data_IF_015910182573
#
_entry.id   IF_015910182573
#
_cell.length_a   1.000
_cell.length_b   1.000
_cell.length_c   1.000
_cell.angle_alpha   90.00
_cell.angle_beta   90.00
_cell.angle_gamma   90.00
#
_symmetry.space_group_name_H-M   'P 1'
#
loop_
_entity.id
_entity.type
_entity.pdbx_description
1 polymer ?
#
# COMPACT_ATOMS: atom_id res chain seq x y z
N UNK A 1 -35.74 18.67 -17.75
CA UNK A 1 -34.75 17.90 -17.93
C UNK A 1 -33.96 18.93 -16.96
N UNK A 2 -33.51 18.26 -16.10
CA UNK A 2 -32.54 19.13 -14.83
C UNK A 2 -31.31 17.88 -16.03
N UNK A 3 -30.34 18.92 -15.69
CA UNK A 3 -28.59 18.74 -16.67
C UNK A 3 -28.16 18.04 -14.91
N UNK A 4 -28.13 16.54 -15.56
CA UNK A 4 -27.29 16.20 -14.09
C UNK A 4 -25.85 16.84 -14.05
N UNK A 5 -25.71 16.98 -12.74
CA UNK A 5 -24.53 17.83 -11.86
C UNK A 5 -23.28 16.28 -12.58
N UNK A 6 -22.64 16.49 -13.37
CA UNK A 6 -21.19 16.15 -13.88
C UNK A 6 -20.71 16.23 -12.33
N UNK A 7 -20.67 15.16 -11.09
CA UNK A 7 -19.74 15.09 -10.38
C UNK A 7 -18.34 15.04 -11.25
N UNK A 8 -17.41 15.86 -11.17
CA UNK A 8 -16.14 15.66 -11.08
C UNK A 8 -15.52 15.46 -10.07
N UNK A 9 -15.87 13.64 -10.21
CA UNK A 9 -14.58 12.40 -9.05
C UNK A 9 -13.96 12.75 -10.32
N UNK A 10 -12.98 12.97 -9.93
CA UNK A 10 -11.28 12.98 -10.48
C UNK A 10 -11.11 11.30 -9.97
N UNK A 11 -11.60 10.08 -10.57
CA UNK A 11 -11.25 8.53 -10.90
C UNK A 11 -9.88 8.86 -10.62
N UNK A 12 -9.17 8.95 -9.45
CA UNK A 12 -8.04 8.96 -9.45
C UNK A 12 -7.52 7.01 -9.48
N UNK A 13 -7.03 6.74 -9.97
CA UNK A 13 -6.46 5.76 -10.82
C UNK A 13 -6.07 4.94 -9.00
N UNK A 14 -6.77 4.09 -8.98
CA UNK A 14 -5.68 3.05 -7.98
C UNK A 14 -4.08 3.53 -7.87
N UNK A 15 -3.80 3.58 -6.56
CA UNK A 15 -2.40 4.36 -6.18
C UNK A 15 -1.63 3.09 -5.57
N UNK A 16 -1.12 1.34 -5.94
CA UNK A 16 -0.46 0.62 -5.16
C UNK A 16 1.33 0.63 -5.00
N UNK A 17 1.60 0.71 -4.19
CA UNK A 17 3.12 0.15 -3.91
C UNK A 17 3.50 -0.81 -3.51
N UNK A 18 4.44 -1.09 -4.24
CA UNK A 18 5.64 -2.60 -4.11
C UNK A 18 6.35 -2.41 -3.00
N UNK A 19 6.29 -3.29 -2.06
CA UNK A 19 7.13 -3.34 -1.01
C UNK A 19 8.09 -4.58 -0.56
N UNK A 20 9.05 -4.97 -0.26
CA UNK A 20 9.72 -6.04 0.20
C UNK A 20 10.60 -5.66 0.22
N UNK A 21 11.52 -6.86 0.60
CA UNK A 21 13.34 -6.53 1.29
C UNK A 21 13.73 -6.85 0.11
N UNK A 22 15.23 -6.12 0.19
CA UNK A 22 16.22 -6.58 -1.62
C UNK A 22 16.26 -7.52 -1.87
N UNK A 23 16.35 -8.07 -3.33
CA UNK A 23 16.51 -9.27 -4.04
C UNK A 23 15.09 -10.22 -4.07
N UNK A 24 14.13 -9.81 -3.80
CA UNK A 24 13.12 -10.04 -3.73
C UNK A 24 12.22 -10.67 -4.99
N UNK A 25 12.58 -9.74 -6.26
CA UNK A 25 11.94 -9.74 -7.43
C UNK A 25 11.17 -8.27 -7.59
N UNK A 26 11.36 -7.70 -6.70
CA UNK A 26 10.16 -6.66 -6.88
C UNK A 26 10.30 -5.86 -7.98
N UNK A 27 11.30 -5.34 -8.40
CA UNK A 27 11.76 -4.49 -9.51
C UNK A 27 11.24 -5.24 -11.22
N UNK A 28 11.32 -6.97 -11.03
CA UNK A 28 10.99 -7.80 -11.86
C UNK A 28 9.81 -7.85 -12.13
N UNK A 29 8.70 -7.72 -10.61
CA UNK A 29 7.35 -7.67 -10.88
C UNK A 29 7.05 -6.47 -11.61
N UNK A 30 7.35 -5.34 -11.01
CA UNK A 30 6.96 -4.26 -11.95
C UNK A 30 7.24 -4.06 -12.62
N UNK A 31 8.85 -4.63 -14.09
CA UNK A 31 8.68 -4.46 -14.77
C UNK A 31 7.49 -5.27 -16.34
N UNK A 32 7.29 -6.41 -14.97
CA UNK A 32 6.51 -7.37 -15.95
C UNK A 32 5.42 -6.55 -16.12
N UNK A 33 4.44 -6.04 -14.76
CA UNK A 33 3.16 -5.28 -15.35
C UNK A 33 3.33 -4.14 -15.40
N UNK A 34 4.32 -3.62 -15.53
CA UNK A 34 4.43 -1.89 -16.51
C UNK A 34 4.71 -2.16 -18.05
N UNK A 35 5.44 -3.05 -18.32
CA UNK A 35 6.05 -3.64 -19.75
C UNK A 35 4.95 -3.73 -20.21
N UNK A 36 4.22 -4.22 -19.96
CA UNK A 36 2.32 -4.47 -21.00
C UNK A 36 1.82 -3.40 -21.27
N UNK A 37 1.99 -3.00 -22.50
CA UNK A 37 1.69 -2.28 -23.64
C UNK A 37 0.63 -1.55 -23.00
N UNK A 38 0.81 -0.14 -21.25
CA UNK A 38 0.73 0.81 -21.53
C UNK A 38 1.40 1.49 -22.28
N UNK A 39 0.59 2.30 -23.36
CA UNK A 39 1.06 3.51 -24.45
C UNK A 39 1.39 4.32 -23.45
N UNK A 40 2.82 4.92 -23.25
CA UNK A 40 3.26 5.94 -22.46
C UNK A 40 2.37 7.34 -22.78
N UNK A 41 1.28 7.10 -22.04
CA UNK A 41 0.82 8.38 -22.90
C UNK A 41 1.74 9.77 -21.99
N UNK A 42 2.07 10.22 -22.86
CA UNK A 42 3.20 11.33 -22.85
C UNK A 42 2.41 12.48 -22.05
N UNK A 43 2.32 12.49 -20.86
CA UNK A 43 2.48 13.15 -19.60
C UNK A 43 3.64 14.43 -19.58
N UNK A 44 3.67 15.37 -20.33
CA UNK A 44 4.93 16.35 -20.04
C UNK A 44 4.45 17.33 -19.08
N UNK A 45 5.87 16.87 -17.81
CA UNK A 45 6.16 17.34 -16.81
C UNK A 45 6.58 15.90 -15.96
N UNK A 46 7.41 15.00 -16.23
CA UNK A 46 7.76 13.84 -15.51
C UNK A 46 9.50 14.41 -14.90
N UNK A 47 9.48 15.18 -13.51
CA UNK A 47 10.00 14.94 -12.64
C UNK A 47 10.88 13.86 -12.62
N UNK A 48 12.10 13.54 -11.97
CA UNK A 48 12.85 12.59 -11.53
C UNK A 48 11.97 12.18 -10.36
N UNK A 49 10.79 11.00 -10.56
CA UNK A 49 10.23 10.34 -8.97
C UNK A 49 10.62 9.04 -9.41
N UNK A 50 10.41 8.31 -8.23
CA UNK A 50 10.34 6.67 -7.60
C UNK A 50 9.58 6.22 -9.33
N UNK A 51 10.21 4.73 -9.58
CA UNK A 51 9.34 4.18 -10.88
C UNK A 51 8.05 4.13 -10.58
N UNK A 52 7.39 4.88 -11.86
CA UNK A 52 5.38 4.52 -11.55
C UNK A 52 5.43 4.08 -12.65
N UNK A 53 4.52 2.73 -12.26
CA UNK A 53 4.59 2.31 -14.11
C UNK A 53 2.47 2.45 -13.88
N UNK A 54 1.99 2.18 -15.15
CA UNK A 54 0.25 2.00 -14.73
C UNK A 54 0.17 1.23 -15.52
N UNK A 55 -0.60 0.45 -15.49
CA UNK A 55 -1.56 -1.10 -16.32
C UNK A 55 -2.81 -0.88 -15.91
N UNK A 56 -3.23 -1.40 -17.16
CA UNK A 56 -5.35 -1.43 -17.45
C UNK A 56 -5.29 -2.53 -16.91
N UNK A 57 -6.35 -2.34 -16.14
CA UNK A 57 -7.27 -3.53 -15.46
C UNK A 57 -8.20 -3.72 -16.48
N UNK A 58 -7.96 -5.68 -17.15
CA UNK A 58 -8.36 -6.27 -17.67
C UNK A 58 -9.86 -6.49 -17.27
N UNK A 59 -11.32 -5.95 -18.14
CA UNK A 59 -12.58 -6.46 -17.63
C UNK A 59 -13.58 -6.15 -19.15
N UNK A 60 -13.69 -8.30 -18.69
CA UNK A 60 -14.47 -8.89 -20.13
C UNK A 60 -15.63 -7.64 -20.03
N UNK A 61 -16.48 -6.96 -19.29
CA UNK A 61 -17.61 -5.97 -19.02
C UNK A 61 -17.39 -4.95 -20.24
N UNK A 62 -16.61 -4.03 -20.25
CA UNK A 62 -15.98 -3.71 -20.93
C UNK A 62 -16.32 -3.74 -22.38
N UNK A 63 -16.01 -5.48 -22.97
CA UNK A 63 -16.03 -5.38 -24.16
C UNK A 63 -17.39 -5.89 -24.73
N UNK A 64 -18.15 -6.43 -23.60
CA UNK A 64 -19.61 -6.35 -24.08
C UNK A 64 -20.32 -5.06 -24.42
N UNK A 65 -20.02 -4.27 -23.57
CA UNK A 65 -20.24 -2.82 -23.30
C UNK A 65 -20.14 -2.42 -24.90
N UNK A 66 -18.93 -2.38 -25.37
CA UNK A 66 -18.59 -2.06 -26.38
C UNK A 66 -19.63 -2.09 -27.64
N UNK A 67 -19.40 -3.65 -27.77
CA UNK A 67 -20.54 -4.29 -28.83
C UNK A 67 -21.84 -3.72 -28.94
N UNK A 68 -22.22 -3.52 -27.78
CA UNK A 68 -23.90 -3.29 -27.19
C UNK A 68 -23.99 -1.16 -27.82
N UNK A 69 -23.43 -0.77 -27.21
CA UNK A 69 -23.53 0.66 -27.34
C UNK A 69 -22.71 1.07 -28.56
N UNK A 70 -21.77 0.56 -28.90
CA UNK A 70 -21.16 1.35 -30.00
C UNK A 70 -19.96 2.69 -29.68
N UNK A 71 -19.96 2.49 -28.65
CA UNK A 71 -19.13 3.84 -28.32
C UNK A 71 -18.14 4.79 -29.20
N UNK A 72 -17.85 6.22 -29.20
CA UNK A 72 -16.45 6.19 -30.23
C UNK A 72 -15.07 6.46 -28.92
N UNK A 73 -15.14 5.83 -27.67
CA UNK A 73 -14.18 5.31 -27.08
C UNK A 73 -14.30 5.13 -25.76
N UNK A 74 -13.65 4.05 -25.85
CA UNK A 74 -13.22 2.70 -24.14
C UNK A 74 -12.32 3.15 -23.91
N UNK A 75 -12.34 3.04 -22.06
CA UNK A 75 -11.55 4.18 -21.52
C UNK A 75 -11.84 2.77 -19.84
N UNK A 76 -10.68 2.14 -20.41
CA UNK A 76 -10.42 1.29 -19.08
C UNK A 76 -10.11 2.04 -18.00
N UNK A 77 -10.43 1.15 -17.08
CA UNK A 77 -9.68 1.49 -15.46
C UNK A 77 -8.20 1.01 -15.68
N UNK A 78 -7.45 1.81 -14.60
CA UNK A 78 -5.89 1.77 -15.14
C UNK A 78 -5.89 1.63 -12.86
N UNK A 79 -4.69 1.25 -13.06
CA UNK A 79 -3.92 0.98 -11.59
C UNK A 79 -2.15 1.92 -12.06
N UNK A 80 -2.29 2.62 -10.91
CA UNK A 80 -0.82 2.95 -11.11
C UNK A 80 0.08 2.09 -9.95
N UNK A 81 1.36 1.78 -10.36
CA UNK A 81 2.12 1.11 -9.46
C UNK A 81 3.49 1.58 -9.38
N UNK A 82 3.91 1.72 -8.33
CA UNK A 82 5.01 2.60 -7.60
C UNK A 82 5.88 1.42 -6.76
N UNK A 83 7.19 1.50 -7.94
CA UNK A 83 8.73 0.48 -7.25
C UNK A 83 9.35 1.47 -5.92
N UNK A 84 8.94 1.18 -4.75
CA UNK A 84 9.08 1.01 -3.50
C UNK A 84 10.67 0.66 -3.36
N UNK A 85 11.90 1.67 -3.13
CA UNK A 85 12.82 0.89 -2.80
C UNK A 85 13.05 0.04 -1.85
N UNK A 86 14.11 -0.81 -1.80
CA UNK A 86 13.67 -2.46 -0.69
C UNK A 86 13.64 -1.82 0.55
N UNK A 87 12.71 -1.85 1.63
CA UNK A 87 13.03 -1.96 3.33
C UNK A 87 14.11 -2.75 3.54
N UNK A 88 15.19 -2.02 4.63
CA UNK A 88 15.67 -2.97 5.72
C UNK A 88 15.41 -2.55 6.51
N UNK A 89 15.96 -3.38 7.66
CA UNK A 89 15.73 -3.48 9.21
C UNK A 89 16.35 -1.78 9.78
N UNK A 90 15.49 -1.30 10.54
CA UNK A 90 16.15 -0.16 11.25
C UNK A 90 15.42 1.14 10.21
N UNK A 91 14.63 0.99 9.33
CA UNK A 91 14.36 1.62 8.87
C UNK A 91 13.40 3.26 8.87
N UNK A 92 12.94 2.89 9.87
CA UNK A 92 11.59 3.73 11.19
C UNK A 92 12.68 4.72 11.97
N UNK A 93 13.86 3.89 12.24
CA UNK A 93 14.94 4.85 12.82
C UNK A 93 15.81 5.53 11.79
N UNK A 94 15.72 5.05 11.27
CA UNK A 94 17.18 5.98 10.16
C UNK A 94 16.76 7.60 9.97
N UNK A 95 17.03 8.37 9.46
CA UNK A 95 17.52 9.47 9.14
C UNK A 95 17.64 9.30 7.29
N UNK A 96 17.04 10.07 6.45
CA UNK A 96 17.09 10.03 5.23
C UNK A 96 16.39 9.35 4.56
N UNK A 97 17.08 8.04 3.58
CA UNK A 97 16.47 7.09 3.01
C UNK A 97 15.07 6.15 3.20
N UNK A 98 15.26 5.99 4.92
CA UNK A 98 13.63 5.18 5.53
C UNK A 98 12.75 6.30 5.64
N UNK A 99 12.59 7.63 5.81
CA UNK A 99 11.53 8.58 5.61
C UNK A 99 11.34 8.51 4.33
N UNK A 100 11.93 8.73 3.73
CA UNK A 100 11.58 8.82 2.16
C UNK A 100 10.57 7.26 1.98
N UNK A 101 11.23 6.38 2.07
CA UNK A 101 10.74 5.15 1.53
C UNK A 101 9.35 5.36 2.12
N UNK A 102 9.18 5.44 3.98
CA UNK A 102 7.91 5.76 4.31
C UNK A 102 6.67 6.76 3.90
N UNK A 103 7.30 7.44 3.22
CA UNK A 103 6.68 8.88 2.51
C UNK A 103 6.05 8.30 1.49
N UNK A 104 6.78 7.18 0.17
CA UNK A 104 6.17 7.03 -0.48
C UNK A 104 5.35 5.79 -0.21
N UNK A 105 5.21 5.06 0.73
CA UNK A 105 4.33 4.18 0.85
C UNK A 105 3.02 4.50 1.33
N UNK A 106 3.11 6.29 2.53
CA UNK A 106 2.47 6.55 2.57
C UNK A 106 1.30 7.38 1.73
N UNK A 107 1.76 7.95 0.59
CA UNK A 107 1.35 8.14 -0.50
C UNK A 107 0.35 6.91 -1.69
N UNK A 108 0.78 6.01 -1.37
CA UNK A 108 -0.19 4.77 -2.00
C UNK A 108 -1.65 4.41 -1.39
N UNK A 109 -2.64 3.77 -1.68
CA UNK A 109 -4.44 3.57 -1.43
C UNK A 109 -3.97 1.81 -1.03
N UNK A 110 -2.41 1.22 -1.50
CA UNK A 110 -2.18 -0.06 -0.96
C UNK A 110 -1.30 -0.58 -1.04
N UNK A 111 -1.37 -1.58 -0.88
CA UNK A 111 0.52 -2.39 -0.76
C UNK A 111 0.42 -3.76 -1.52
N UNK A 112 1.40 -3.92 -1.97
CA UNK A 112 2.21 -4.80 -2.94
C UNK A 112 3.34 -5.35 -2.20
N UNK A 113 2.89 -6.75 -1.92
CA UNK A 113 3.94 -6.95 -0.94
C UNK A 113 4.38 -8.46 -1.13
N UNK A 114 5.89 -8.42 -1.64
CA UNK A 114 6.58 -9.31 -2.45
C UNK A 114 7.71 -9.94 -1.48
N UNK A 115 7.16 -11.13 -1.55
CA UNK A 115 8.02 -12.13 -0.50
C UNK A 115 9.01 -13.25 -1.45
N UNK A 116 9.59 -13.50 -1.21
CA UNK A 116 10.86 -14.46 -1.75
C UNK A 116 10.56 -15.84 -1.01
N UNK A 117 9.98 -16.65 -2.56
CA UNK A 117 9.69 -17.72 -1.73
C UNK A 117 10.22 -19.19 -2.96
N UNK A 118 11.95 -19.20 -3.28
CA UNK A 118 12.62 -19.50 -4.38
C UNK A 118 13.82 -19.65 -3.24
N UNK A 119 14.19 -20.99 -3.58
CA UNK A 119 16.00 -20.52 -3.43
C UNK A 119 16.74 -20.58 -4.73
N UNK A 120 17.88 -20.05 -4.98
CA UNK A 120 19.31 -19.57 -5.61
C UNK A 120 20.08 -18.89 -5.12
N UNK A 121 20.91 -20.13 -5.39
CA UNK A 121 22.17 -20.20 -4.79
C UNK A 121 22.77 -18.43 -5.40
N UNK A 122 22.80 -18.12 -6.66
CA UNK A 122 23.34 -16.63 -6.92
C UNK A 122 22.73 -15.53 -6.46
N UNK A 123 21.84 -15.70 -5.94
CA UNK A 123 20.75 -14.48 -5.49
C UNK A 123 20.79 -14.49 -3.80
N UNK A 124 21.91 -13.88 -3.19
CA UNK A 124 22.24 -12.82 -1.94
C UNK A 124 20.89 -12.79 -1.09
N UNK A 125 20.84 -13.26 -0.13
CA UNK A 125 19.24 -12.98 0.87
C UNK A 125 19.80 -12.26 2.06
N UNK A 126 19.59 -10.75 2.32
CA UNK A 126 19.99 -10.17 3.08
C UNK A 126 19.92 -10.48 4.48
N UNK A 127 18.88 -11.99 5.21
CA UNK A 127 19.29 -12.33 6.24
C UNK A 127 19.85 -13.86 6.11
N UNK A 128 20.43 -14.11 5.64
CA UNK A 128 21.54 -15.42 4.99
C UNK A 128 20.40 -16.64 4.20
N UNK A 129 19.21 -17.03 4.57
CA UNK A 129 18.09 -17.63 4.59
C UNK A 129 16.92 -17.37 3.76
N UNK A 130 16.68 -17.71 2.91
CA UNK A 130 14.86 -17.59 2.48
C UNK A 130 13.66 -17.83 3.65
N UNK A 131 12.87 -17.11 4.21
CA UNK A 131 12.10 -17.50 5.15
C UNK A 131 10.69 -16.54 4.85
N UNK A 132 9.98 -16.62 3.95
CA UNK A 132 9.12 -15.35 3.92
C UNK A 132 8.50 -15.07 5.07
N UNK A 133 7.74 -15.67 5.85
CA UNK A 133 7.00 -15.53 7.32
C UNK A 133 8.10 -14.05 8.45
N UNK A 134 9.07 -14.59 8.56
CA UNK A 134 10.36 -13.53 8.70
C UNK A 134 9.98 -12.17 8.12
N UNK A 135 10.44 -12.68 6.89
CA UNK A 135 10.37 -11.33 5.73
C UNK A 135 10.08 -10.18 5.80
N UNK A 136 8.49 -10.96 5.81
CA UNK A 136 7.14 -10.58 6.28
C UNK A 136 6.94 -9.76 7.60
N UNK A 137 7.16 -10.19 8.64
CA UNK A 137 7.56 -9.63 9.63
C UNK A 137 8.55 -8.23 10.07
N UNK A 138 9.85 -8.57 9.53
CA UNK A 138 10.43 -7.14 9.10
C UNK A 138 9.64 -5.73 8.46
N UNK A 139 9.25 -6.08 7.78
CA UNK A 139 8.08 -4.95 7.10
C UNK A 139 7.21 -4.62 7.93
N UNK A 140 6.32 -5.55 8.19
CA UNK A 140 5.48 -5.43 9.11
C UNK A 140 5.33 -5.00 10.12
N UNK A 141 6.57 -5.14 10.93
CA UNK A 141 7.36 -4.31 12.21
C UNK A 141 7.88 -2.53 12.10
N UNK A 142 8.50 -2.54 10.83
CA UNK A 142 9.05 -1.06 11.00
C UNK A 142 8.06 -0.83 10.40
N UNK A 143 6.74 -0.67 9.78
CA UNK A 143 6.03 -0.12 9.08
C UNK A 143 4.74 -0.06 10.49
N UNK A 144 4.79 -0.82 11.72
CA UNK A 144 3.85 -0.86 12.86
C UNK A 144 4.71 0.25 13.71
N UNK A 145 6.20 0.09 13.78
CA UNK A 145 6.94 1.19 14.67
C UNK A 145 6.55 2.72 14.27
N UNK A 146 6.36 2.89 12.65
CA UNK A 146 6.38 3.99 12.59
C UNK A 146 4.89 4.84 12.46
N UNK A 147 4.20 3.82 12.38
CA UNK A 147 2.81 4.47 12.54
C UNK A 147 1.91 4.74 14.63
N UNK A 148 3.12 3.78 15.38
CA UNK A 148 3.33 4.13 16.60
C UNK A 148 3.49 5.43 16.75
N UNK A 149 4.99 5.88 16.16
CA UNK A 149 5.30 7.53 16.67
C UNK A 149 4.06 8.61 15.53
N UNK A 150 3.75 8.43 14.58
CA UNK A 150 2.54 8.76 14.52
C UNK A 150 1.48 9.01 14.85
N UNK A 151 1.10 7.87 15.46
CA UNK A 151 -0.46 8.19 16.62
C UNK A 151 -0.50 8.60 17.71
N UNK A 152 1.24 8.32 18.36
CA UNK A 152 1.77 9.26 19.86
C UNK A 152 1.64 10.55 19.81
N UNK A 153 2.43 11.30 18.28
CA UNK A 153 2.47 12.39 18.11
C UNK A 153 1.28 13.33 17.35
N UNK A 154 0.24 12.64 17.30
CA UNK A 154 -1.35 13.21 16.85
C UNK A 154 -1.96 12.92 18.90
N UNK A 155 -1.89 11.97 19.52
CA UNK A 155 -2.14 12.20 21.05
C UNK A 155 -2.15 13.11 21.55
N UNK A 156 -0.43 13.53 21.28
CA UNK A 156 0.22 14.86 22.54
C UNK A 156 -0.24 15.91 22.01
N UNK A 157 -0.89 16.00 20.90
CA UNK A 157 -1.45 17.10 20.40
C UNK A 157 -3.19 17.22 20.26
N UNK A 158 -4.09 16.14 20.70
CA UNK A 158 -5.10 16.61 20.53
C UNK A 158 -5.38 16.63 22.08
N UNK A 159 -5.04 15.84 22.98
CA UNK A 159 -5.14 15.49 24.40
C UNK A 159 -5.49 16.78 24.90
N UNK A 160 -5.30 17.66 25.03
CA UNK A 160 -5.32 18.88 25.64
C UNK A 160 -6.88 19.65 25.25
N UNK A 161 -7.24 19.13 23.96
CA UNK A 161 -8.52 20.04 23.43
C UNK A 161 -10.01 18.74 23.91
N UNK A 162 -8.95 17.43 23.70
CA UNK A 162 -10.24 16.67 24.49
C UNK A 162 -10.47 16.56 25.67
N UNK A 163 -9.57 16.87 26.45
CA UNK A 163 -9.63 16.89 28.04
C UNK A 163 -10.56 17.67 28.27
N UNK A 164 -10.55 19.43 27.64
CA UNK A 164 -11.27 20.12 28.36
C UNK A 164 -12.64 20.62 28.08
N UNK A 165 -13.27 19.45 26.91
CA UNK A 165 -14.58 19.12 27.20
C UNK A 165 -15.24 19.69 26.37
N UNK A 166 -15.00 20.21 25.45
CA UNK A 166 -15.54 21.78 24.46
C UNK A 166 -15.41 20.77 22.45
N UNK A 167 -14.85 20.41 22.94
CA UNK A 167 -14.72 19.66 21.62
C UNK A 167 -15.07 18.39 20.90
N UNK A 168 -16.28 17.69 20.60
CA UNK A 168 -16.55 16.36 20.37
C UNK A 168 -16.22 15.08 19.57
N UNK A 169 -15.70 16.75 18.23
CA UNK A 169 -14.39 15.66 17.23
C UNK A 169 -12.76 15.29 17.94
N UNK A 170 -12.21 16.68 18.52
CA UNK A 170 -11.29 16.11 19.61
C UNK A 170 -11.19 14.80 20.22
N UNK A 171 -12.02 14.85 20.89
CA UNK A 171 -13.07 13.57 21.62
C UNK A 171 -12.61 12.13 20.98
N UNK A 172 -13.41 12.37 19.94
CA UNK A 172 -14.05 11.24 19.23
C UNK A 172 -12.29 10.83 18.29
N UNK A 173 -11.41 11.62 17.79
CA UNK A 173 -10.41 11.36 17.48
C UNK A 173 -9.33 11.09 18.64
N UNK A 174 -9.23 11.66 19.84
CA UNK A 174 -8.62 11.14 20.95
C UNK A 174 -8.74 9.52 20.55
N UNK A 175 -9.99 9.22 21.33
CA UNK A 175 -10.15 7.79 21.31
C UNK A 175 -10.37 6.67 20.34
N UNK A 176 -10.30 7.22 18.83
CA UNK A 176 -10.25 6.45 17.95
C UNK A 176 -8.35 6.20 17.78
N UNK A 177 -6.99 6.84 17.90
CA UNK A 177 -5.99 7.22 18.51
C UNK A 177 -5.51 6.06 19.41
N UNK A 178 -6.08 6.22 20.47
CA UNK A 178 -5.65 5.13 21.78
C UNK A 178 -6.03 3.67 21.20
N UNK A 179 -7.12 3.21 20.69
CA UNK A 179 -7.21 2.51 19.94
C UNK A 179 -6.14 1.94 19.18
N UNK A 180 -5.62 2.91 18.22
CA UNK A 180 -4.59 2.20 17.44
C UNK A 180 -3.49 2.10 18.13
N UNK A 181 -3.22 2.85 19.34
CA UNK A 181 -1.54 2.88 19.88
C UNK A 181 -1.90 1.36 20.84
N UNK A 182 -2.79 0.98 21.34
CA UNK A 182 -3.30 -0.06 22.16
C UNK A 182 -2.96 -1.34 20.75
N UNK A 183 -3.39 -1.44 19.80
CA UNK A 183 -2.77 -2.46 18.94
C UNK A 183 -1.58 -2.39 17.94
N UNK A 184 -0.89 -1.06 18.01
CA UNK A 184 0.05 -0.70 17.74
C UNK A 184 1.37 -1.61 18.48
N UNK A 185 0.69 -1.49 20.08
CA UNK A 185 2.17 -1.48 21.12
C UNK A 185 2.02 -3.48 21.16
N UNK A 186 0.63 -4.16 20.76
CA UNK A 186 0.70 -5.44 20.61
C UNK A 186 1.44 -6.08 19.63
N UNK A 187 1.93 -4.77 18.52
CA UNK A 187 2.75 -5.50 16.95
C UNK A 187 1.52 -6.17 16.42
N UNK A 188 0.77 -5.51 16.25
CA UNK A 188 -0.84 -5.64 14.79
C UNK A 188 -0.49 -4.43 14.32
N UNK A 189 -1.20 -4.83 13.56
CA UNK A 189 -1.66 -3.85 12.12
C UNK A 189 -2.72 -2.87 12.45
N UNK A 190 -2.27 -1.36 12.05
CA UNK A 190 -3.76 -0.82 12.71
C UNK A 190 -5.12 -1.45 11.67
N UNK A 191 -4.72 -2.05 10.92
CA UNK A 191 -5.82 -2.73 9.60
C UNK A 191 -6.88 -3.52 10.85
N UNK A 192 -6.72 -4.02 11.65
CA UNK A 192 -7.08 -4.96 12.25
C UNK A 192 -8.24 -3.97 13.50
N UNK A 193 -8.14 -2.66 13.54
CA UNK A 193 -8.88 -2.08 14.67
C UNK A 193 -10.30 -1.95 13.60
N UNK A 194 -11.39 -1.89 13.72
CA UNK A 194 -12.53 -1.79 13.28
C UNK A 194 -13.91 -0.90 14.00
N UNK A 195 -14.32 0.10 13.56
CA UNK A 195 -15.00 0.90 13.92
C UNK A 195 -16.52 0.72 13.46
N UNK A 196 -17.59 0.64 14.42
CA UNK A 196 -18.99 0.02 14.25
C UNK A 196 -19.81 1.61 13.71
N UNK A 197 -18.90 2.70 13.39
CA UNK A 197 -19.73 3.37 12.67
C UNK A 197 -18.32 4.32 11.39
N UNK A 198 -19.34 4.68 10.26
CA UNK A 198 -18.85 5.08 9.20
C UNK A 198 -18.12 6.50 9.71
N UNK A 199 -18.37 7.30 10.66
CA UNK A 199 -17.50 8.33 10.93
C UNK A 199 -16.43 8.40 11.69
N UNK A 200 -16.05 7.63 12.53
CA UNK A 200 -15.04 7.26 12.97
C UNK A 200 -14.06 5.87 11.78
N UNK A 201 -14.61 5.06 11.50
CA UNK A 201 -14.11 5.10 10.03
C UNK A 201 -13.53 6.18 9.57
N UNK A 202 -14.39 6.96 8.52
CA UNK A 202 -13.83 7.88 8.02
C UNK A 202 -12.49 8.54 8.77
N UNK A 203 -12.53 8.82 9.69
CA UNK A 203 -11.64 9.52 10.58
C UNK A 203 -10.08 9.22 10.91
N UNK A 204 -10.74 7.71 11.01
CA UNK A 204 -9.62 6.41 10.98
C UNK A 204 -8.56 6.62 9.85
N UNK A 205 -8.87 6.59 8.72
CA UNK A 205 -8.41 7.10 7.15
C UNK A 205 -8.15 8.02 6.94
N UNK A 206 -8.56 9.31 7.71
CA UNK A 206 -7.76 10.58 7.39
C UNK A 206 -6.79 10.40 7.95
N UNK A 207 -6.08 9.47 9.13
CA UNK A 207 -4.64 9.31 9.86
C UNK A 207 -3.30 8.80 8.67
N UNK A 208 -4.36 8.27 7.73
CA UNK A 208 -3.05 7.67 6.93
C UNK A 208 -2.04 6.94 7.24
N UNK A 209 -2.24 6.23 8.20
CA UNK A 209 -1.78 5.33 8.93
C UNK A 209 -1.44 4.44 7.66
N UNK A 210 -0.15 3.73 7.62
CA UNK A 210 0.82 2.32 6.76
C UNK A 210 -0.08 1.13 7.13
N UNK A 211 0.32 0.68 8.37
CA UNK A 211 -0.56 -0.35 8.54
C UNK A 211 -1.81 -0.49 8.28
N UNK A 212 -2.68 0.06 7.89
CA UNK A 212 -3.83 0.62 7.93
C UNK A 212 -4.21 0.15 6.69
N UNK A 213 -3.51 0.29 5.53
CA UNK A 213 -3.83 0.06 4.06
C UNK A 213 -3.79 -1.34 3.80
N UNK A 214 -5.42 -1.82 2.88
CA UNK A 214 -5.30 -3.00 2.43
C UNK A 214 -3.18 -3.46 1.83
N UNK A 215 -3.05 -5.00 1.93
CA UNK A 215 -2.05 -5.63 1.57
C UNK A 215 -2.26 -6.66 0.63
N UNK A 216 -1.89 -7.04 -0.39
CA UNK A 216 -1.41 -7.75 -0.89
C UNK A 216 -0.31 -8.96 -1.15
N UNK A 217 -0.26 -9.86 -0.55
CA UNK A 217 1.11 -10.20 -1.04
C UNK A 217 1.00 -11.30 -2.21
N UNK A 218 2.52 -11.23 -2.19
CA UNK A 218 2.91 -11.66 -3.74
C UNK A 218 3.81 -12.60 -3.36
N UNK A 219 3.61 -14.02 -3.22
CA UNK A 219 4.49 -15.18 -3.11
C UNK A 219 5.44 -15.14 -4.45
N UNK A 220 6.36 -14.77 -4.81
CA UNK A 220 7.69 -15.25 -5.73
C UNK A 220 8.33 -16.81 -5.27
N UNK A 221 7.91 -17.25 -7.02
CA UNK A 221 8.31 -18.60 -6.93
C UNK A 221 8.78 -18.88 -7.98
N UNK A 222 10.11 -20.26 -7.94
CA UNK A 222 10.57 -20.91 -9.41
C UNK A 222 9.40 -21.02 -10.22
N UNK A 223 9.29 -21.25 -11.51
CA UNK A 223 8.93 -21.92 -12.50
C UNK A 223 7.92 -23.06 -12.57
N UNK A 224 8.45 -23.71 -11.40
CA UNK A 224 8.24 -24.70 -11.48
C UNK A 224 7.14 -25.08 -10.15
N UNK A 225 6.96 -24.11 -9.80
CA UNK A 225 6.23 -23.82 -8.97
C UNK A 225 4.91 -22.73 -8.76
N UNK A 226 5.37 -22.37 -9.73
CA UNK A 226 3.99 -21.07 -10.50
C UNK A 226 2.70 -21.99 -10.18
N UNK A 227 2.60 -23.08 -10.55
CA UNK A 227 0.84 -23.98 -10.49
C UNK A 227 0.41 -24.03 -9.21
N UNK A 228 1.47 -24.63 -8.27
CA UNK A 228 1.03 -25.12 -7.35
C UNK A 228 1.51 -24.95 -6.18
N UNK A 229 2.50 -24.20 -5.84
CA UNK A 229 3.16 -23.16 -4.87
C UNK A 229 4.45 -24.34 -4.37
N UNK A 230 5.01 -24.19 -3.06
CA UNK A 230 5.82 -24.77 -2.68
C UNK A 230 5.97 -24.50 -1.03
N UNK A 231 7.12 -25.20 0.05
CA UNK A 231 7.20 -25.58 1.16
C UNK A 231 6.90 -23.81 1.53
N UNK A 232 7.61 -22.43 1.02
CA UNK A 232 7.71 -21.16 1.45
C UNK A 232 6.39 -20.84 1.00
N UNK A 233 5.49 -21.11 0.67
CA UNK A 233 4.20 -20.32 0.41
C UNK A 233 2.94 -20.90 1.08
N UNK A 234 3.66 -22.40 1.91
CA UNK A 234 2.21 -23.24 2.70
C UNK A 234 2.82 -22.65 4.09
N UNK A 235 3.98 -21.82 4.25
CA UNK A 235 4.27 -21.19 5.45
C UNK A 235 3.47 -20.31 6.01
#
# INVERSE_FOLDING_TARGET
FRPLKLYKNRIMALKCGIVGLPNVGKSTLFNCISSGKAQSANFPFCTIEPNIGSTIVPDERLQVLEKLVKPNRVVPATVEIVDIAGLVKGASKGEGLGNQFLGNIRETDAIIHVLRCFDDPNIVHVDGSVNPVRDKEIIDTELQIKDLDTVESRINKVQKQAQTGGDKNAKRMYDILVKFKEVLEQGKSARTVKFDNAEDDKMAKELFLLTNKPVLYVCNVDEASAKDGNKYVDM
#
